data_IF_947128089913
#
_entry.id   IF_947128089913
#
_cell.length_a   1.000
_cell.length_b   1.000
_cell.length_c   1.000
_cell.angle_alpha   90.00
_cell.angle_beta   90.00
_cell.angle_gamma   90.00
#
_symmetry.space_group_name_H-M   'P 1'
#
loop_
_entity.id
_entity.type
_entity.pdbx_description
1 polymer ?
#
# COMPACT_ATOMS: atom_id res chain seq x y z
N UNK A 1 36.58 -39.02 -41.01
CA UNK A 1 36.67 -37.92 -41.05
C UNK A 1 35.42 -36.86 -40.24
N UNK A 2 35.61 -35.71 -39.29
CA UNK A 2 34.88 -34.99 -38.38
C UNK A 2 34.22 -34.32 -39.51
N UNK A 3 33.06 -33.32 -39.68
CA UNK A 3 32.28 -32.68 -39.44
C UNK A 3 31.38 -32.01 -38.41
N UNK A 4 32.10 -31.47 -37.77
CA UNK A 4 31.30 -30.79 -36.58
C UNK A 4 30.84 -29.61 -37.04
N UNK A 5 29.46 -29.47 -37.15
CA UNK A 5 28.95 -27.94 -37.71
C UNK A 5 28.12 -27.51 -36.17
N UNK A 6 29.43 -25.90 -36.17
CA UNK A 6 29.04 -25.14 -35.10
C UNK A 6 27.66 -24.57 -35.29
N UNK A 7 26.73 -24.68 -34.31
CA UNK A 7 25.40 -24.21 -34.07
C UNK A 7 25.77 -22.76 -33.27
N UNK A 8 25.46 -21.12 -34.35
CA UNK A 8 25.27 -20.21 -33.45
C UNK A 8 24.37 -20.00 -33.19
N UNK A 9 24.74 -20.10 -31.83
CA UNK A 9 23.02 -19.60 -30.69
C UNK A 9 23.09 -18.47 -30.33
N UNK A 10 22.35 -17.71 -31.12
CA UNK A 10 22.03 -16.37 -31.01
C UNK A 10 20.75 -15.83 -30.12
N UNK A 11 21.50 -15.68 -28.55
CA UNK A 11 20.61 -14.93 -27.60
C UNK A 11 20.32 -13.70 -27.66
N UNK A 12 19.13 -13.32 -28.42
CA UNK A 12 18.62 -12.20 -28.75
C UNK A 12 18.12 -11.41 -27.12
N UNK A 13 18.83 -11.17 -26.85
CA UNK A 13 18.31 -10.09 -25.48
C UNK A 13 17.34 -9.04 -25.54
N UNK A 14 16.05 -8.95 -25.87
CA UNK A 14 15.18 -7.89 -26.14
C UNK A 14 14.96 -7.33 -24.84
N UNK A 15 15.80 -6.55 -24.71
CA UNK A 15 15.46 -5.46 -23.41
C UNK A 15 14.30 -4.65 -24.20
N UNK A 16 13.55 -4.13 -24.02
CA UNK A 16 12.66 -3.36 -24.13
C UNK A 16 11.54 -3.52 -22.60
N UNK A 17 12.13 -2.23 -22.27
CA UNK A 17 10.89 -1.66 -20.66
C UNK A 17 9.16 -2.16 -20.67
N UNK A 18 9.31 -1.59 -19.29
CA UNK A 18 8.04 -1.34 -18.35
C UNK A 18 8.18 -3.10 -17.54
N UNK A 19 8.26 -2.95 -16.69
CA UNK A 19 7.97 -4.01 -15.73
C UNK A 19 6.32 -4.24 -16.06
N UNK A 20 6.07 -5.50 -16.27
CA UNK A 20 4.82 -5.97 -16.09
C UNK A 20 3.96 -6.00 -14.32
N UNK A 21 3.49 -5.13 -14.44
CA UNK A 21 3.21 -4.38 -12.78
C UNK A 21 1.46 -5.67 -12.43
N UNK A 22 1.64 -6.87 -11.91
CA UNK A 22 0.71 -8.08 -12.18
C UNK A 22 -0.64 -7.47 -11.58
N UNK A 23 -1.45 -7.50 -12.33
CA UNK A 23 -3.35 -7.32 -12.14
C UNK A 23 -3.74 -8.59 -11.39
N UNK A 24 -4.48 -7.46 -10.72
CA UNK A 24 -4.97 -9.10 -9.82
C UNK A 24 -5.97 -8.73 -8.42
N UNK A 25 -6.55 -9.32 -7.94
CA UNK A 25 -7.27 -9.28 -6.73
C UNK A 25 -6.40 -9.63 -5.38
N UNK A 26 -6.20 -9.43 -4.48
CA UNK A 26 -6.21 -9.30 -3.14
C UNK A 26 -6.73 -9.02 -2.42
N UNK A 27 -6.01 -9.62 -0.74
CA UNK A 27 -6.95 -10.11 0.32
C UNK A 27 -6.05 -9.07 1.16
N UNK A 28 -6.73 -7.71 1.88
CA UNK A 28 -6.25 -7.38 3.47
C UNK A 28 -5.84 -7.91 4.19
N UNK A 29 -4.46 -8.03 4.51
CA UNK A 29 -3.88 -8.71 5.69
C UNK A 29 -4.07 -7.86 6.99
N UNK A 30 -4.64 -8.02 8.04
CA UNK A 30 -4.71 -6.90 8.96
C UNK A 30 -3.20 -7.37 9.85
N UNK A 31 -3.04 -8.18 10.26
CA UNK A 31 -1.55 -8.13 10.83
C UNK A 31 -0.11 -7.55 10.36
N UNK A 32 -0.73 -7.62 9.02
CA UNK A 32 0.53 -6.78 7.98
C UNK A 32 0.61 -5.80 7.23
N UNK A 33 -1.10 -4.72 7.76
CA UNK A 33 -1.21 -3.86 7.49
C UNK A 33 -1.48 -2.93 8.39
N UNK A 34 -1.72 -1.06 7.92
CA UNK A 34 -2.31 -0.25 8.69
C UNK A 34 -3.59 0.29 8.41
N UNK A 35 -4.58 0.36 8.58
CA UNK A 35 -5.26 2.17 8.40
C UNK A 35 -5.52 2.63 9.58
N UNK A 36 -5.00 3.85 8.88
CA UNK A 36 -5.11 5.05 10.03
C UNK A 36 -5.68 6.52 8.90
N UNK A 37 -6.08 7.11 9.89
CA UNK A 37 -6.41 8.63 9.32
C UNK A 37 -5.92 9.42 10.28
N UNK A 38 -4.95 10.90 9.82
CA UNK A 38 -4.50 11.35 10.05
C UNK A 38 -5.53 12.88 10.20
N UNK A 39 -5.62 13.45 11.61
CA UNK A 39 -6.41 14.56 11.63
C UNK A 39 -6.15 16.06 11.68
N UNK A 40 -5.59 16.86 10.69
CA UNK A 40 -5.21 18.19 11.08
C UNK A 40 -6.06 19.07 12.05
N UNK A 41 -5.06 19.52 12.58
CA UNK A 41 -5.72 20.82 13.25
C UNK A 41 -6.19 22.02 12.33
N UNK A 42 -7.11 22.87 12.61
CA UNK A 42 -7.78 23.86 12.17
C UNK A 42 -8.53 24.97 13.08
N UNK A 43 -8.71 26.31 12.67
CA UNK A 43 -9.43 26.97 13.49
C UNK A 43 -8.43 27.93 13.96
N UNK A 44 -9.31 28.79 14.76
CA UNK A 44 -8.64 29.89 15.68
C UNK A 44 -7.44 29.50 16.91
N UNK A 45 -7.58 28.38 17.25
CA UNK A 45 -6.88 27.43 18.23
C UNK A 45 -5.64 26.49 17.76
N UNK A 46 -5.97 26.24 16.72
CA UNK A 46 -4.85 25.40 15.97
C UNK A 46 -3.88 25.42 15.97
N UNK A 47 -2.47 26.93 16.87
CA UNK A 47 -1.67 26.78 17.75
C UNK A 47 -1.14 26.30 18.67
N UNK A 48 -2.47 25.89 19.79
CA UNK A 48 -2.50 25.53 21.33
C UNK A 48 -2.50 23.74 21.22
N UNK A 49 -3.36 22.94 19.79
CA UNK A 49 -3.47 21.79 19.87
C UNK A 49 -2.71 20.62 19.12
N UNK A 50 -2.04 19.56 18.50
CA UNK A 50 -1.28 18.76 18.14
C UNK A 50 -2.49 18.64 17.03
N UNK A 51 -1.64 17.52 15.69
CA UNK A 51 -2.89 17.03 15.19
C UNK A 51 -3.20 15.58 15.50
N UNK A 52 -4.39 15.23 15.29
CA UNK A 52 -4.64 13.82 15.79
C UNK A 52 -4.24 12.44 14.88
N UNK A 53 -4.54 11.07 15.85
CA UNK A 53 -4.29 10.65 14.33
C UNK A 53 -5.40 9.09 15.19
N UNK A 54 -6.51 8.36 14.46
CA UNK A 54 -7.37 7.39 14.55
C UNK A 54 -6.75 6.50 13.46
N UNK A 55 -6.39 4.75 14.43
CA UNK A 55 -5.94 4.14 13.59
C UNK A 55 -7.64 2.47 13.94
N UNK A 56 -8.05 1.80 12.79
CA UNK A 56 -8.48 0.79 13.14
C UNK A 56 -7.69 -0.01 13.34
N UNK A 57 -8.31 -1.03 14.50
CA UNK A 57 -7.62 -2.11 15.26
C UNK A 57 -8.55 -3.28 14.79
N UNK A 58 -9.69 -3.60 13.94
CA UNK A 58 -10.23 -4.41 13.65
C UNK A 58 -10.47 -4.02 12.22
N UNK A 59 -10.12 -4.36 11.13
CA UNK A 59 -10.73 -4.16 9.63
C UNK A 59 -10.61 -5.81 8.85
N UNK A 60 -11.28 -5.12 7.45
CA UNK A 60 -11.29 -6.42 6.16
C UNK A 60 -11.26 -5.91 4.96
N UNK A 61 -10.39 -6.20 4.19
CA UNK A 61 -10.97 -5.63 2.75
C UNK A 61 -10.24 -6.56 1.78
N UNK A 62 -10.40 -5.85 0.61
CA UNK A 62 -9.91 -6.31 -0.87
C UNK A 62 -9.48 -5.29 -1.44
N UNK A 63 -8.48 -5.69 -2.65
CA UNK A 63 -7.95 -4.61 -3.53
C UNK A 63 -7.97 -5.37 -5.01
N UNK A 64 -8.52 -4.51 -5.76
CA UNK A 64 -8.64 -5.35 -7.35
C UNK A 64 -7.70 -3.36 -7.62
N UNK A 65 -6.69 -4.38 -8.58
CA UNK A 65 -5.29 -3.31 -9.06
C UNK A 65 -5.41 -4.07 -10.64
N UNK A 66 -5.03 -3.23 -11.43
CA UNK A 66 -4.66 -3.30 -12.59
C UNK A 66 -3.24 -1.76 -12.78
N UNK A 67 -2.44 -2.34 -12.82
CA UNK A 67 -1.32 -0.85 -13.45
C UNK A 67 -1.62 -0.43 -14.55
N UNK A 68 -2.54 -0.91 -15.84
CA UNK A 68 -2.52 -0.62 -17.09
C UNK A 68 -3.77 0.34 -17.31
N UNK A 69 -4.32 -0.19 -16.03
CA UNK A 69 -5.78 0.67 -15.99
C UNK A 69 -6.52 1.52 -14.35
N UNK A 70 -5.35 2.03 -14.07
CA UNK A 70 -5.35 2.39 -12.58
C UNK A 70 -6.79 3.15 -11.86
N UNK A 71 -7.25 3.92 -12.91
CA UNK A 71 -8.42 4.46 -12.94
C UNK A 71 -9.56 3.38 -12.88
N UNK A 72 -9.36 2.15 -13.56
CA UNK A 72 -10.79 0.92 -13.01
C UNK A 72 -10.11 0.19 -11.44
N UNK A 73 -8.90 0.36 -10.72
CA UNK A 73 -8.55 0.15 -9.76
C UNK A 73 -9.81 0.25 -8.67
N UNK A 74 -9.50 -0.52 -7.25
CA UNK A 74 -10.58 -0.30 -6.45
C UNK A 74 -10.26 -0.76 -5.15
N UNK A 75 -10.42 -0.31 -3.95
CA UNK A 75 -10.13 -0.87 -2.40
C UNK A 75 -11.14 -0.46 -1.77
N UNK A 76 -11.91 -1.92 -1.07
CA UNK A 76 -13.12 -1.98 -0.30
C UNK A 76 -12.56 -2.29 1.16
N UNK A 77 -12.34 -1.51 2.05
CA UNK A 77 -12.61 -1.60 3.65
C UNK A 77 -13.39 -1.86 4.24
N UNK A 78 -13.93 -2.73 4.66
CA UNK A 78 -15.18 -2.90 6.36
C UNK A 78 -13.79 -2.24 7.08
N UNK A 79 -14.44 -1.45 8.24
CA UNK A 79 -14.03 -1.09 9.53
C UNK A 79 -15.04 -1.43 10.80
N UNK A 80 -14.54 -2.15 11.74
CA UNK A 80 -15.77 -2.32 12.67
C UNK A 80 -15.30 -0.97 13.49
N UNK A 81 -16.21 0.04 13.80
CA UNK A 81 -16.42 1.41 14.36
C UNK A 81 -16.20 1.19 16.06
N UNK A 82 -15.96 0.16 16.55
CA UNK A 82 -15.83 0.07 18.23
C UNK A 82 -14.37 0.08 18.30
N UNK A 83 -13.24 -0.71 16.94
CA UNK A 83 -12.02 -0.77 17.11
C UNK A 83 -11.41 0.44 17.49
N UNK A 84 -11.79 2.04 16.92
CA UNK A 84 -10.96 2.76 16.70
C UNK A 84 -10.23 3.34 17.82
N UNK A 85 -9.61 3.82 17.92
CA UNK A 85 -8.79 4.31 18.80
C UNK A 85 -7.84 5.57 18.56
N UNK A 86 -8.13 6.48 18.89
CA UNK A 86 -7.74 7.60 19.37
C UNK A 86 -6.21 7.56 20.04
N UNK A 87 -4.81 8.71 18.77
CA UNK A 87 -3.99 8.62 19.59
C UNK A 87 -3.52 7.92 20.61
N UNK A 88 -3.04 6.85 19.94
CA UNK A 88 -2.16 5.93 20.32
C UNK A 88 -1.18 5.89 20.93
N UNK A 89 -0.10 6.16 21.70
CA UNK A 89 1.28 6.22 21.77
C UNK A 89 2.28 6.20 20.78
N UNK A 90 1.70 4.48 20.70
CA UNK A 90 2.91 3.56 19.75
C UNK A 90 2.40 4.16 18.31
N UNK A 91 1.10 4.15 18.02
CA UNK A 91 0.88 4.60 16.37
C UNK A 91 1.41 6.06 16.35
N UNK A 92 1.00 6.64 16.86
CA UNK A 92 1.92 8.40 17.22
C UNK A 92 3.35 8.18 16.74
N UNK A 93 4.01 7.69 17.68
CA UNK A 93 5.59 7.27 17.57
C UNK A 93 6.20 6.88 16.41
N UNK A 94 5.08 5.58 15.96
CA UNK A 94 5.68 4.34 14.20
C UNK A 94 5.42 5.91 13.28
N UNK A 95 4.30 6.63 12.90
CA UNK A 95 3.81 7.84 12.22
C UNK A 95 4.68 8.83 12.10
N UNK A 96 5.94 9.31 13.41
CA UNK A 96 6.30 10.67 13.29
C UNK A 96 5.52 11.92 14.09
N UNK A 97 4.60 11.48 14.48
CA UNK A 97 3.45 12.39 15.21
C UNK A 97 3.58 12.60 16.89
N UNK A 98 4.60 12.79 16.80
CA UNK A 98 5.45 13.67 18.74
C UNK A 98 4.27 14.61 18.76
N UNK A 99 3.71 13.96 20.20
CA UNK A 99 3.49 15.50 20.78
C UNK A 99 4.31 16.83 20.96
#
# INVERSE_FOLDING_TARGET
MRAALGGVLVFAVSGLGAGFGWAGSFTIEPGQSALVVQVFKDGVAARLAHDHVVQARAFSGSVAYDPQKPDASSIQVKVEVGSLVADEPATRRKLGLAA
#
